data_IF_425008171532
#
_entry.id   IF_425008171532
#
_cell.length_a   1.000
_cell.length_b   1.000
_cell.length_c   1.000
_cell.angle_alpha   90.00
_cell.angle_beta   90.00
_cell.angle_gamma   90.00
#
_symmetry.space_group_name_H-M   'P 1'
#
loop_
_entity.id
_entity.type
_entity.pdbx_description
1 polymer ?
#
# COMPACT_ATOMS: atom_id res chain seq x y z
N UNK A 1 30.84 35.04 -84.98
CA UNK A 1 31.34 36.33 -84.28
C UNK A 1 31.92 35.68 -82.98
N UNK A 2 32.84 35.61 -82.40
CA UNK A 2 33.39 35.25 -81.35
C UNK A 2 33.29 36.41 -80.32
N UNK A 3 32.21 36.02 -79.19
CA UNK A 3 32.27 37.23 -77.51
C UNK A 3 32.78 36.26 -76.55
N UNK A 4 33.83 36.61 -76.38
CA UNK A 4 34.34 36.12 -74.97
C UNK A 4 33.87 37.20 -73.74
N UNK A 5 33.50 36.33 -72.90
CA UNK A 5 33.01 37.00 -71.19
C UNK A 5 34.04 36.29 -70.61
N UNK A 6 35.02 37.46 -69.72
CA UNK A 6 35.84 37.29 -68.71
C UNK A 6 34.62 37.64 -67.68
N UNK A 7 34.71 36.54 -66.85
CA UNK A 7 34.15 36.69 -65.42
C UNK A 7 35.11 37.00 -64.35
N UNK A 8 35.34 38.12 -64.07
CA UNK A 8 36.26 38.05 -62.84
C UNK A 8 35.70 37.62 -61.27
N UNK A 9 36.24 36.38 -60.75
CA UNK A 9 36.23 36.39 -59.52
C UNK A 9 36.00 37.33 -58.20
N UNK A 10 35.60 37.80 -57.84
CA UNK A 10 35.10 38.30 -56.61
C UNK A 10 34.86 37.57 -55.38
N UNK A 11 36.14 37.69 -54.32
CA UNK A 11 36.44 36.95 -53.51
C UNK A 11 35.00 38.06 -52.42
N UNK A 12 34.18 36.67 -52.26
CA UNK A 12 33.12 37.63 -50.94
C UNK A 12 33.41 36.81 -49.85
N UNK A 13 34.08 38.04 -48.91
CA UNK A 13 34.73 37.36 -47.68
C UNK A 13 33.32 37.48 -47.02
N UNK A 14 32.89 36.33 -46.64
CA UNK A 14 31.88 36.55 -45.36
C UNK A 14 31.88 36.33 -43.87
N UNK A 15 31.60 37.22 -42.95
CA UNK A 15 32.01 37.63 -42.23
C UNK A 15 31.93 36.14 -41.04
N UNK A 16 32.39 35.34 -40.68
CA UNK A 16 32.39 34.06 -39.70
C UNK A 16 31.75 34.83 -38.57
N UNK A 17 30.29 34.56 -38.18
CA UNK A 17 29.50 35.19 -36.87
C UNK A 17 30.46 33.92 -35.94
N UNK A 18 30.38 33.70 -35.43
CA UNK A 18 31.36 32.93 -34.03
C UNK A 18 29.99 32.65 -33.26
N UNK A 19 29.21 31.78 -33.14
CA UNK A 19 27.99 31.71 -32.39
C UNK A 19 28.37 30.62 -31.50
N UNK A 20 29.37 31.42 -30.52
CA UNK A 20 28.65 31.09 -28.78
C UNK A 20 28.16 30.99 -28.16
N UNK A 21 27.12 30.38 -28.33
CA UNK A 21 25.99 29.88 -27.96
C UNK A 21 25.24 28.12 -28.09
N UNK A 22 26.41 27.61 -27.87
CA UNK A 22 25.88 26.39 -27.15
C UNK A 22 25.66 26.26 -26.02
N UNK A 23 23.85 26.46 -25.86
CA UNK A 23 23.44 25.49 -25.51
C UNK A 23 23.51 24.76 -24.18
N UNK A 24 23.13 25.42 -23.11
CA UNK A 24 22.42 25.05 -21.80
C UNK A 24 21.33 25.29 -22.02
N UNK A 25 20.96 23.80 -22.78
CA UNK A 25 19.67 23.18 -22.86
C UNK A 25 19.42 22.76 -21.67
N UNK A 26 19.40 23.07 -20.15
CA UNK A 26 18.65 22.45 -19.10
C UNK A 26 18.12 21.46 -19.10
N UNK A 27 18.47 20.61 -19.17
CA UNK A 27 17.70 19.01 -17.88
C UNK A 27 16.56 19.85 -17.67
N UNK A 28 15.56 19.62 -18.06
CA UNK A 28 14.33 20.26 -17.83
C UNK A 28 13.81 18.93 -17.49
N UNK A 29 13.99 18.74 -16.27
CA UNK A 29 13.78 17.92 -15.21
C UNK A 29 12.35 17.31 -15.85
N UNK A 30 12.73 15.70 -16.06
CA UNK A 30 10.95 15.13 -16.73
C UNK A 30 10.02 15.61 -15.47
N UNK A 31 8.76 16.03 -16.08
CA UNK A 31 7.89 15.82 -14.74
C UNK A 31 7.42 15.05 -14.25
N UNK A 32 7.23 14.33 -13.00
CA UNK A 32 7.02 13.32 -12.02
C UNK A 32 5.76 12.57 -12.73
N UNK A 33 5.64 11.46 -13.60
CA UNK A 33 5.11 10.86 -14.12
C UNK A 33 3.48 10.38 -12.67
N UNK A 34 3.86 10.31 -11.75
CA UNK A 34 3.30 9.83 -10.35
C UNK A 34 3.47 10.96 -9.30
N UNK A 35 2.52 11.41 -8.84
CA UNK A 35 2.19 12.76 -7.96
C UNK A 35 0.81 11.84 -6.79
N UNK A 36 1.55 11.49 -5.44
CA UNK A 36 0.87 10.71 -4.26
C UNK A 36 0.40 12.01 -3.58
N UNK A 37 -1.28 12.01 -3.53
CA UNK A 37 -1.96 12.85 -2.97
C UNK A 37 -1.87 12.12 -1.27
N UNK A 38 -1.74 10.96 -1.04
CA UNK A 38 -1.52 10.08 -0.31
C UNK A 38 -1.01 8.80 -0.15
N UNK A 39 -0.37 7.88 0.80
CA UNK A 39 0.25 6.78 0.74
C UNK A 39 0.44 6.22 1.79
N UNK A 40 0.09 5.14 2.48
CA UNK A 40 0.37 4.53 3.53
C UNK A 40 1.70 4.26 3.33
N UNK A 41 2.21 3.55 2.64
CA UNK A 41 3.46 2.80 2.23
C UNK A 41 4.39 3.91 2.97
N UNK A 42 4.50 5.24 1.98
CA UNK A 42 5.68 6.00 2.61
C UNK A 42 5.68 6.88 4.06
N UNK A 43 4.94 6.60 4.57
CA UNK A 43 4.60 6.60 6.23
C UNK A 43 4.27 8.21 6.29
N UNK A 44 4.36 8.34 7.23
CA UNK A 44 4.52 10.41 7.76
C UNK A 44 5.89 10.52 7.24
N UNK A 45 6.51 9.70 7.54
CA UNK A 45 8.24 9.76 8.16
C UNK A 45 8.92 10.06 6.33
N UNK A 46 8.41 9.66 5.60
CA UNK A 46 8.82 9.79 3.53
C UNK A 46 8.91 11.60 3.25
N UNK A 47 9.77 12.28 3.42
CA UNK A 47 10.22 13.59 2.99
C UNK A 47 9.14 13.25 1.49
N UNK A 48 8.48 14.76 1.17
CA UNK A 48 8.29 15.28 0.60
C UNK A 48 8.57 15.74 -1.25
N UNK A 49 7.87 14.67 -1.45
CA UNK A 49 7.65 14.45 -3.04
C UNK A 49 5.72 14.75 -3.30
N UNK A 50 5.13 15.79 -2.74
CA UNK A 50 3.67 15.97 -2.87
C UNK A 50 2.92 15.53 -1.54
N UNK A 51 3.13 15.02 -1.11
CA UNK A 51 2.65 14.65 0.14
C UNK A 51 1.49 15.81 0.60
N UNK A 52 -0.05 15.33 0.36
CA UNK A 52 -0.44 16.79 0.89
C UNK A 52 -1.71 16.44 2.31
N UNK A 53 -1.84 17.67 3.22
CA UNK A 53 -2.21 17.53 4.09
C UNK A 53 -3.61 17.18 4.21
N UNK A 54 -4.29 15.65 4.99
CA UNK A 54 -6.03 15.66 5.19
C UNK A 54 -6.06 16.72 6.25
N UNK A 55 -7.30 16.52 5.45
CA UNK A 55 -8.44 17.47 6.54
C UNK A 55 -9.42 17.04 6.25
N UNK A 56 -10.56 17.37 7.49
CA UNK A 56 -11.71 17.22 6.83
C UNK A 56 -12.43 17.68 5.79
N UNK A 57 -13.72 17.47 5.11
CA UNK A 57 -14.65 18.16 4.45
C UNK A 57 -15.68 18.37 4.50
N UNK A 58 -16.48 19.48 5.01
CA UNK A 58 -18.02 19.45 5.64
C UNK A 58 -18.04 18.45 7.14
N UNK A 59 -18.99 17.73 6.70
CA UNK A 59 -18.81 16.90 8.31
C UNK A 59 -18.35 15.62 8.08
N UNK A 60 -17.27 15.11 7.01
CA UNK A 60 -16.63 14.34 6.78
C UNK A 60 -15.50 13.83 7.93
N UNK A 61 -15.05 12.51 7.90
CA UNK A 61 -14.24 12.28 9.17
C UNK A 61 -12.98 11.73 8.27
N UNK A 62 -11.74 12.32 8.57
CA UNK A 62 -9.85 11.45 7.78
C UNK A 62 -9.50 10.85 9.37
N UNK A 63 -8.92 10.12 9.85
CA UNK A 63 -8.47 9.72 10.29
C UNK A 63 -7.15 7.87 10.15
N UNK A 64 -5.69 8.34 10.86
CA UNK A 64 -4.97 7.45 10.88
C UNK A 64 -5.76 6.40 11.35
N UNK A 65 -5.77 4.75 10.62
CA UNK A 65 -6.50 3.80 11.36
C UNK A 65 -5.21 2.84 11.74
N UNK A 66 -5.02 2.23 12.94
CA UNK A 66 -4.09 1.24 13.14
C UNK A 66 -4.66 -0.52 13.21
N UNK A 67 -5.89 -0.95 13.18
CA UNK A 67 -6.25 -1.58 13.14
C UNK A 67 -6.53 -2.05 11.82
N UNK A 68 -6.07 -1.36 10.63
CA UNK A 68 -6.17 -2.18 9.32
C UNK A 68 -4.94 -1.23 8.72
N UNK A 69 -3.65 -2.11 8.08
CA UNK A 69 -2.61 -1.82 7.76
C UNK A 69 -2.65 -2.45 6.21
N UNK A 70 -2.40 -1.44 5.72
CA UNK A 70 -1.53 -1.56 4.11
C UNK A 70 0.07 -2.03 3.66
N UNK A 71 0.70 -2.96 3.43
CA UNK A 71 1.96 -3.03 3.22
C UNK A 71 2.96 -2.92 4.93
N UNK A 72 2.01 -2.87 5.95
CA UNK A 72 2.39 -3.05 7.09
C UNK A 72 2.56 -1.57 7.81
N UNK A 73 1.91 -0.66 6.97
CA UNK A 73 1.53 0.57 7.24
C UNK A 73 -0.07 1.23 7.65
N UNK A 74 -0.06 1.99 8.89
CA UNK A 74 -1.40 2.17 8.95
C UNK A 74 -1.80 3.12 7.78
N UNK A 75 -3.55 3.39 7.40
CA UNK A 75 -4.17 3.44 6.45
C UNK A 75 -5.18 4.60 6.65
N UNK A 76 -5.49 5.61 6.24
CA UNK A 76 -6.28 6.86 6.03
C UNK A 76 -7.65 5.96 6.36
N UNK A 77 -8.17 5.82 7.35
CA UNK A 77 -10.17 5.75 7.70
C UNK A 77 -10.80 6.74 7.25
N UNK A 78 -11.01 6.66 6.35
CA UNK A 78 -12.48 8.21 5.92
C UNK A 78 -13.90 7.60 6.01
N UNK A 79 -14.29 8.27 6.24
CA UNK A 79 -15.76 8.51 6.65
C UNK A 79 -16.66 9.69 5.44
N UNK A 80 -17.32 8.95 5.05
CA UNK A 80 -18.22 9.94 3.65
C UNK A 80 -19.66 9.74 4.35
N UNK A 81 -20.35 10.84 3.98
CA UNK A 81 -21.70 11.26 4.73
C UNK A 81 -22.63 11.05 2.95
N UNK A 82 -22.23 12.22 2.10
CA UNK A 82 -23.10 12.53 0.75
C UNK A 82 -21.63 13.40 0.00
N UNK A 83 -21.85 13.47 -1.32
CA UNK A 83 -20.90 13.85 -2.13
C UNK A 83 -20.71 15.86 -1.77
N UNK A 84 -20.76 16.18 -0.42
CA UNK A 84 -20.83 17.58 0.04
C UNK A 84 -19.72 17.14 1.23
N UNK A 85 -19.64 15.50 1.91
CA UNK A 85 -19.13 15.47 3.00
C UNK A 85 -17.90 13.69 3.27
N UNK A 86 -17.09 14.69 3.31
CA UNK A 86 -15.69 13.47 3.22
C UNK A 86 -14.18 13.88 3.54
N UNK A 87 -13.16 14.01 3.02
CA UNK A 87 -12.00 14.10 3.20
C UNK A 87 -11.29 15.14 2.04
N UNK A 88 -10.88 16.07 2.08
CA UNK A 88 -9.60 17.31 1.73
C UNK A 88 -8.09 16.32 1.80
N UNK A 89 -7.43 16.87 0.51
CA UNK A 89 -6.11 16.73 0.49
C UNK A 89 -5.61 17.83 -0.06
N UNK A 90 -5.22 19.22 1.08
CA UNK A 90 -4.13 20.26 0.32
C UNK A 90 -2.38 19.72 0.18
N UNK A 91 -2.82 20.10 -0.95
CA UNK A 91 -1.24 19.70 -1.97
C UNK A 91 -0.40 21.10 -0.95
N UNK A 92 0.91 20.84 -0.81
CA UNK A 92 1.80 21.03 -0.61
C UNK A 92 2.25 21.79 -1.87
N UNK A 93 2.45 21.63 -3.40
CA UNK A 93 2.65 22.23 -4.67
C UNK A 93 1.65 22.36 -5.22
N UNK A 94 0.96 22.98 -5.77
CA UNK A 94 -0.01 23.24 -6.75
C UNK A 94 0.45 21.86 -7.82
N UNK A 95 -0.77 21.35 -8.48
CA UNK A 95 -0.44 20.64 -9.56
C UNK A 95 -0.39 20.59 -10.94
N UNK A 96 0.26 20.70 -11.99
CA UNK A 96 -1.04 21.35 -13.16
C UNK A 96 -0.94 20.44 -13.70
N UNK A 97 -2.78 19.78 -13.99
CA UNK A 97 -3.27 18.41 -14.23
C UNK A 97 -3.68 18.14 -15.85
N UNK A 98 -2.93 19.33 -16.57
CA UNK A 98 -3.29 19.10 -18.02
C UNK A 98 -2.25 18.68 -18.35
N UNK A 99 -1.11 17.89 -18.06
CA UNK A 99 0.26 17.26 -18.67
C UNK A 99 -0.46 15.76 -18.07
N UNK A 100 -1.62 15.76 -17.56
CA UNK A 100 -2.31 13.93 -17.22
C UNK A 100 -3.37 14.05 -18.18
N UNK A 101 -3.94 15.31 -19.03
CA UNK A 101 -5.20 14.78 -19.41
C UNK A 101 -5.38 13.38 -20.49
N UNK A 102 -3.92 13.90 -21.02
CA UNK A 102 -4.13 12.78 -22.31
C UNK A 102 -4.49 11.67 -21.91
N UNK A 103 -3.04 11.02 -21.41
CA UNK A 103 -3.25 9.49 -20.48
C UNK A 103 -2.64 9.35 -19.33
N UNK A 104 -3.01 10.48 -18.13
CA UNK A 104 -3.60 10.51 -17.35
C UNK A 104 -4.33 10.20 -16.58
N UNK A 105 -4.58 9.17 -15.00
CA UNK A 105 -5.81 8.92 -14.65
C UNK A 105 -5.50 9.22 -12.68
N UNK A 106 -6.42 9.28 -12.00
CA UNK A 106 -6.96 9.43 -10.60
C UNK A 106 -6.89 7.89 -10.12
N UNK A 107 -5.80 7.57 -9.64
CA UNK A 107 -5.54 6.08 -8.92
C UNK A 107 -6.34 6.14 -7.32
N UNK A 108 -7.07 5.27 -6.95
CA UNK A 108 -7.37 4.99 -5.82
C UNK A 108 -7.29 3.64 -5.41
N UNK A 109 -6.32 3.18 -4.18
CA UNK A 109 -6.26 2.24 -3.92
C UNK A 109 -7.31 1.98 -2.16
N UNK A 110 -8.34 1.12 -2.45
CA UNK A 110 -9.50 1.37 -0.95
C UNK A 110 -9.76 -0.19 -0.49
N UNK A 111 -9.93 -0.63 0.46
CA UNK A 111 -10.55 -1.16 1.47
C UNK A 111 -12.06 -1.24 1.76
N UNK A 112 -12.75 -1.42 1.93
CA UNK A 112 -14.92 -1.39 2.44
C UNK A 112 -14.59 -2.19 3.89
N UNK A 113 -15.37 -2.37 4.63
CA UNK A 113 -16.03 -3.09 5.77
C UNK A 113 -16.45 -4.51 5.54
N UNK A 114 -15.43 -5.28 6.08
CA UNK A 114 -15.63 -6.43 5.91
C UNK A 114 -17.08 -7.26 6.32
N UNK A 115 -17.78 -7.78 5.91
CA UNK A 115 -19.25 -8.39 6.31
C UNK A 115 -18.39 -9.37 7.79
N UNK A 116 -19.06 -9.32 8.86
CA UNK A 116 -18.88 -9.55 10.15
C UNK A 116 -19.62 -10.69 9.44
N UNK A 117 -18.52 -11.58 9.65
CA UNK A 117 -19.33 -13.15 9.53
C UNK A 117 -20.83 -13.69 10.03
N UNK A 118 -21.70 -13.71 9.35
CA UNK A 118 -23.18 -14.19 9.80
C UNK A 118 -22.97 -15.26 10.60
N UNK A 119 -23.26 -14.85 11.75
CA UNK A 119 -23.20 -15.81 12.77
C UNK A 119 -24.55 -16.84 12.15
N UNK A 120 -23.94 -17.98 12.36
CA UNK A 120 -25.35 -19.01 11.42
C UNK A 120 -26.46 -18.80 12.67
N UNK A 121 -27.28 -18.34 12.28
CA UNK A 121 -28.72 -18.31 13.48
C UNK A 121 -28.73 -19.47 14.47
N UNK A 122 -28.11 -20.87 13.89
CA UNK A 122 -28.35 -22.09 14.70
C UNK A 122 -27.41 -22.01 15.72
N UNK A 123 -26.47 -21.43 15.73
CA UNK A 123 -25.26 -21.94 17.16
C UNK A 123 -25.86 -21.31 18.32
N UNK A 124 -26.84 -21.06 18.40
CA UNK A 124 -27.13 -20.53 20.07
C UNK A 124 -28.00 -20.97 20.18
N UNK A 125 -28.77 -22.39 19.59
CA UNK A 125 -29.21 -22.92 20.44
C UNK A 125 -28.75 -23.86 21.83
N UNK A 126 -28.74 -23.10 22.87
CA UNK A 126 -28.28 -23.03 23.79
C UNK A 126 -29.01 -23.29 24.80
N UNK A 127 -29.83 -25.08 24.22
CA UNK A 127 -30.35 -25.86 25.74
C UNK A 127 -29.88 -25.67 26.92
N UNK A 128 -31.46 -25.24 27.85
CA UNK A 128 -31.69 -25.14 29.18
C UNK A 128 -30.72 -24.65 29.98
N UNK A 129 -29.82 -23.59 29.96
CA UNK A 129 -29.67 -23.04 31.50
C UNK A 129 -31.41 -23.11 32.41
N UNK A 130 -30.80 -23.39 33.53
CA UNK A 130 -31.89 -23.48 34.81
C UNK A 130 -32.02 -21.65 34.99
N UNK A 131 -33.59 -21.42 34.88
CA UNK A 131 -33.95 -20.03 35.59
C UNK A 131 -33.44 -19.68 36.95
N UNK A 132 -31.90 -19.02 36.62
CA UNK A 132 -31.83 -17.88 37.59
C UNK A 132 -32.64 -17.58 38.27
N UNK A 133 -33.56 -17.43 38.94
CA UNK A 133 -34.02 -16.10 40.04
C UNK A 133 -32.83 -15.63 40.92
N UNK A 134 -32.64 -14.57 40.07
CA UNK A 134 -31.89 -13.32 40.11
C UNK A 134 -32.94 -12.20 40.79
N UNK A 135 -33.00 -12.74 42.72
CA UNK A 135 -34.11 -12.00 43.11
C UNK A 135 -33.60 -10.50 43.29
N UNK A 136 -33.80 -9.88 42.43
CA UNK A 136 -33.44 -7.99 42.25
C UNK A 136 -33.45 -7.42 43.72
N UNK A 137 -32.15 -6.96 43.75
CA UNK A 137 -32.05 -6.42 45.06
C UNK A 137 -32.65 -5.06 44.35
N UNK A 138 -33.80 -4.61 45.53
CA UNK A 138 -34.74 -3.21 45.55
C UNK A 138 -33.47 -2.04 45.10
N UNK A 139 -32.78 -2.13 45.48
CA UNK A 139 -31.74 -0.94 46.04
C UNK A 139 -31.06 -0.72 44.26
N UNK A 140 -30.69 -1.81 43.35
CA UNK A 140 -30.66 -1.20 42.11
C UNK A 140 -31.30 -0.68 40.98
N UNK A 141 -32.87 -0.93 41.28
CA UNK A 141 -34.51 -0.15 40.61
C UNK A 141 -34.15 1.26 41.05
N UNK A 142 -34.06 1.89 41.97
CA UNK A 142 -33.50 3.25 42.85
C UNK A 142 -32.33 3.86 42.12
N UNK A 143 -31.84 3.24 41.99
CA UNK A 143 -30.17 3.68 41.50
C UNK A 143 -30.61 4.39 39.67
N UNK A 144 -31.45 3.64 38.96
CA UNK A 144 -31.73 3.47 37.46
C UNK A 144 -32.44 4.45 37.50
N UNK A 145 -33.61 4.40 38.27
CA UNK A 145 -34.73 5.60 38.46
C UNK A 145 -34.19 7.48 38.65
N UNK A 146 -33.08 7.49 39.49
CA UNK A 146 -32.54 8.56 39.56
C UNK A 146 -31.61 9.16 38.47
N UNK A 147 -31.03 7.98 37.92
CA UNK A 147 -30.20 8.39 36.54
C UNK A 147 -31.02 8.81 35.54
N UNK A 148 -32.32 8.42 35.33
CA UNK A 148 -33.64 8.54 34.02
C UNK A 148 -34.14 10.12 34.63
N UNK A 149 -34.08 10.38 35.72
CA UNK A 149 -35.15 11.61 36.04
C UNK A 149 -33.73 13.20 36.23
N UNK A 150 -32.37 12.81 35.67
CA UNK A 150 -31.30 13.77 35.48
C UNK A 150 -31.39 13.88 34.35
N UNK A 151 -31.75 13.24 33.24
CA UNK A 151 -32.09 13.76 31.87
C UNK A 151 -33.06 14.29 31.14
N UNK A 152 -34.06 14.69 31.74
CA UNK A 152 -35.31 15.37 31.51
C UNK A 152 -35.20 17.20 32.16
N UNK A 153 -34.32 17.79 31.18
CA UNK A 153 -34.13 19.21 31.09
C UNK A 153 -34.01 19.04 29.43
N UNK A 154 -34.99 20.74 28.90
CA UNK A 154 -35.21 20.27 27.42
C UNK A 154 -33.56 21.41 27.06
N UNK A 155 -32.80 21.19 26.50
CA UNK A 155 -31.97 21.47 26.02
C UNK A 155 -31.23 20.63 24.73
N UNK A 156 -31.58 21.58 23.41
CA UNK A 156 -31.27 21.02 22.13
C UNK A 156 -29.50 21.69 22.12
N UNK A 157 -28.54 20.12 22.03
CA UNK A 157 -27.08 20.13 21.17
C UNK A 157 -26.87 18.67 21.62
N UNK A 158 -26.07 17.87 19.88
CA UNK A 158 -25.71 16.88 19.80
C UNK A 158 -24.45 17.00 20.91
N UNK A 159 -24.56 16.43 21.70
CA UNK A 159 -23.10 15.65 22.41
C UNK A 159 -23.29 14.45 22.56
N UNK A 160 -22.02 14.11 21.62
CA UNK A 160 -21.44 12.27 21.19
C UNK A 160 -19.87 12.66 22.06
N UNK A 161 -20.17 12.46 23.73
CA UNK A 161 -19.24 11.83 24.33
C UNK A 161 -19.05 10.51 23.81
N UNK A 162 -17.74 10.41 23.62
CA UNK A 162 -16.83 9.00 23.20
C UNK A 162 -16.51 8.35 24.59
N UNK A 163 -17.10 7.07 24.44
CA UNK A 163 -16.33 5.99 25.22
C UNK A 163 -16.94 4.30 24.34
N UNK A 164 -16.30 4.41 23.35
CA UNK A 164 -16.04 2.86 23.06
C UNK A 164 -15.04 1.71 23.64
N UNK A 165 -15.95 1.72 24.96
CA UNK A 165 -15.22 0.69 25.61
C UNK A 165 -15.60 -0.73 25.31
N UNK A 166 -14.50 -1.24 24.72
CA UNK A 166 -15.05 -2.28 23.83
C UNK A 166 -14.42 -3.73 25.17
N UNK A 167 -15.44 -3.29 26.51
CA UNK A 167 -14.83 -3.92 27.68
C UNK A 167 -15.05 -5.37 27.55
N UNK A 168 -15.34 -6.48 26.20
CA UNK A 168 -15.41 -7.84 26.04
C UNK A 168 -14.37 -8.52 26.62
N UNK A 169 -14.63 -9.23 27.75
CA UNK A 169 -14.00 -10.66 28.51
C UNK A 169 -13.89 -12.03 27.21
N UNK A 170 -12.83 -11.55 26.26
CA UNK A 170 -12.33 -13.10 25.03
C UNK A 170 -12.61 -13.78 26.29
N UNK A 171 -13.51 -15.24 25.56
CA UNK A 171 -13.87 -16.60 26.85
C UNK A 171 -12.14 -16.73 26.91
N UNK A 172 -11.51 -17.63 27.86
CA UNK A 172 -10.42 -18.63 27.52
C UNK A 172 -10.52 -19.74 26.19
N UNK A 173 -10.05 -19.25 24.55
CA UNK A 173 -10.09 -20.24 23.96
C UNK A 173 -9.34 -21.12 24.34
N UNK A 174 -9.24 -22.26 25.31
CA UNK A 174 -9.20 -23.73 25.61
C UNK A 174 -9.59 -24.37 24.08
N UNK A 175 -9.12 -24.27 22.92
CA UNK A 175 -9.12 -24.96 21.33
C UNK A 175 -8.63 -26.27 21.44
N UNK A 176 -9.52 -27.30 21.52
CA UNK A 176 -9.21 -28.72 20.96
C UNK A 176 -8.47 -28.07 19.45
N UNK A 177 -7.65 -28.54 18.99
CA UNK A 177 -7.21 -28.75 17.27
C UNK A 177 -8.42 -28.77 16.37
N UNK A 178 -8.47 -27.64 15.93
CA UNK A 178 -8.87 -27.76 14.50
C UNK A 178 -7.90 -28.31 13.45
N UNK A 179 -8.24 -29.46 12.99
CA UNK A 179 -7.19 -30.22 12.14
C UNK A 179 -7.87 -29.56 10.95
N UNK A 180 -6.57 -29.02 10.36
CA UNK A 180 -7.46 -27.52 8.74
C UNK A 180 -7.44 -28.63 8.05
N UNK A 181 -8.39 -28.56 7.56
CA UNK A 181 -8.62 -29.39 6.08
C UNK A 181 -7.50 -29.18 4.82
N UNK A 182 -6.76 -29.99 4.51
CA UNK A 182 -5.95 -29.58 3.30
C UNK A 182 -6.59 -30.22 2.25
N UNK A 183 -6.18 -29.58 0.93
CA UNK A 183 -6.01 -29.58 -0.21
C UNK A 183 -5.46 -30.89 0.07
N UNK A 184 -6.54 -31.72 -1.58
CA UNK A 184 -5.70 -33.63 -2.20
C UNK A 184 -4.59 -33.12 -2.20
N UNK A 185 -3.71 -31.90 -2.69
CA UNK A 185 -2.34 -31.98 -2.98
C UNK A 185 -1.45 -31.36 -1.71
N UNK A 186 -2.07 -31.50 -0.65
CA UNK A 186 -1.34 -31.43 1.08
C UNK A 186 -1.37 -29.24 1.35
N UNK A 187 -2.00 -28.67 0.22
CA UNK A 187 -1.92 -27.52 0.58
C UNK A 187 -2.93 -27.03 1.83
N UNK A 188 -2.44 -26.33 2.27
CA UNK A 188 -3.30 -25.83 3.68
C UNK A 188 -4.68 -25.23 2.52
N UNK A 189 -5.71 -25.92 2.49
CA UNK A 189 -7.08 -24.70 2.31
C UNK A 189 -7.23 -23.25 2.53
N UNK A 190 -6.89 -22.20 1.61
CA UNK A 190 -6.77 -21.09 1.60
C UNK A 190 -8.29 -20.44 1.97
N UNK A 191 -8.48 -19.94 3.47
CA UNK A 191 -9.37 -19.31 3.99
C UNK A 191 -10.18 -18.55 2.98
N UNK A 192 -11.52 -18.20 2.47
CA UNK A 192 -12.18 -17.25 1.37
C UNK A 192 -11.44 -16.49 2.43
N UNK A 193 -11.16 -14.79 1.59
CA UNK A 193 -11.52 -13.36 1.68
C UNK A 193 -12.47 -13.30 2.43
N UNK A 194 -12.96 -12.35 3.84
CA UNK A 194 -14.24 -12.23 4.03
C UNK A 194 -15.04 -10.85 3.04
N UNK A 195 -15.78 -11.62 2.76
CA UNK A 195 -17.05 -10.47 2.16
C UNK A 195 -16.51 -9.41 2.29
N UNK A 196 -17.07 -8.41 1.63
CA UNK A 196 -16.64 -6.83 1.97
C UNK A 196 -18.46 -6.39 1.31
N UNK A 197 -18.41 -5.25 2.53
CA UNK A 197 -19.57 -4.97 2.01
C UNK A 197 -19.92 -3.31 1.87
N UNK A 198 -20.62 -2.68 1.14
CA UNK A 198 -20.22 -1.06 1.29
C UNK A 198 -21.66 -0.53 1.01
N UNK A 199 -22.40 0.91 1.39
CA UNK A 199 -23.33 1.61 1.10
C UNK A 199 -23.55 1.88 -0.07
N UNK A 200 -21.78 2.50 0.21
CA UNK A 200 -21.57 3.48 -1.41
C UNK A 200 -21.48 2.97 -3.07
N UNK A 201 -21.94 3.54 -3.46
CA UNK A 201 -22.01 3.03 -5.18
C UNK A 201 -21.66 4.11 -5.82
N UNK A 202 -20.87 5.01 -5.57
CA UNK A 202 -20.38 6.17 -6.35
C UNK A 202 -19.55 6.81 -5.38
N UNK A 203 -17.71 6.96 -5.93
CA UNK A 203 -17.10 7.65 -5.38
C UNK A 203 -17.18 9.49 -6.13
N UNK A 204 -17.00 10.52 -5.01
CA UNK A 204 -16.90 11.42 -6.17
C UNK A 204 -15.66 12.54 -5.49
N UNK A 205 -14.96 12.69 -6.50
CA UNK A 205 -14.07 13.55 -6.81
C UNK A 205 -13.82 15.09 -7.66
N UNK A 206 -13.49 16.04 -6.18
CA UNK A 206 -13.42 17.29 -7.08
C UNK A 206 -12.03 17.66 -6.17
N UNK A 207 -11.30 18.37 -7.62
CA UNK A 207 -10.05 19.26 -7.91
C UNK A 207 -10.37 20.44 -7.75
N UNK A 208 -9.36 21.43 -6.68
CA UNK A 208 -10.13 23.02 -6.49
C UNK A 208 -8.54 23.05 -7.10
N UNK A 209 -9.25 24.46 -8.28
CA UNK A 209 -8.61 24.74 -9.14
C UNK A 209 -7.77 26.18 -8.53
N UNK A 210 -6.70 26.86 -9.09
CA UNK A 210 -6.70 28.51 -8.86
C UNK A 210 -7.95 29.07 -9.24
N UNK A 211 -9.10 28.63 -10.71
CA UNK A 211 -10.03 29.32 -10.99
C UNK A 211 -10.87 27.81 -10.80
N UNK A 212 -12.00 27.83 -10.29
CA UNK A 212 -13.07 26.55 -11.15
C UNK A 212 -13.02 25.56 -9.99
N UNK A 213 -13.37 24.64 -10.71
CA UNK A 213 -13.24 23.08 -9.93
C UNK A 213 -13.52 22.53 -11.06
N UNK A 214 -12.49 20.81 -10.88
CA UNK A 214 -13.16 19.93 -11.77
C UNK A 214 -13.48 18.81 -11.71
N UNK A 215 -14.66 18.12 -12.01
CA UNK A 215 -15.56 17.26 -10.67
C UNK A 215 -15.60 15.77 -11.60
N UNK A 216 -15.03 14.60 -10.77
CA UNK A 216 -15.82 13.43 -11.26
C UNK A 216 -16.38 12.21 -10.64
N UNK A 217 -16.71 11.15 -11.19
CA UNK A 217 -17.31 10.21 -10.22
C UNK A 217 -16.42 8.63 -10.68
N UNK A 218 -16.13 7.97 -10.23
CA UNK A 218 -15.76 6.35 -9.70
C UNK A 218 -16.86 5.56 -9.09
N UNK A 219 -17.56 4.47 -10.29
CA UNK A 219 -19.21 3.82 -9.29
C UNK A 219 -17.57 2.68 -8.88
N UNK A 220 -18.36 2.33 -7.52
CA UNK A 220 -18.11 1.34 -6.68
C UNK A 220 -18.96 0.59 -6.84
N UNK A 221 -18.53 -0.79 -7.58
CA UNK A 221 -18.63 -2.09 -7.89
C UNK A 221 -18.14 -3.43 -7.21
N UNK A 222 -18.43 -3.90 -5.98
CA UNK A 222 -17.44 -4.80 -5.35
C UNK A 222 -17.28 -6.28 -6.49
N UNK A 223 -18.65 -6.50 -7.23
CA UNK A 223 -18.47 -7.85 -7.78
C UNK A 223 -17.62 -7.60 -9.19
N UNK A 224 -17.72 -7.00 -9.62
CA UNK A 224 -16.76 -6.49 -10.80
C UNK A 224 -15.13 -5.86 -10.67
N UNK A 225 -15.16 -5.12 -9.30
CA UNK A 225 -13.19 -5.41 -9.07
C UNK A 225 -12.96 -6.50 -8.12
N UNK A 226 -11.98 -6.42 -8.39
CA UNK A 226 -11.13 -7.73 -8.03
C UNK A 226 -10.32 -7.49 -6.62
N UNK A 227 -10.46 -8.10 -5.79
CA UNK A 227 -10.10 -7.54 -4.18
C UNK A 227 -8.32 -8.50 -4.47
N UNK A 228 -7.53 -7.39 -3.81
CA UNK A 228 -6.12 -8.37 -3.39
C UNK A 228 -6.05 -9.49 -2.32
N UNK A 229 -5.56 -10.03 -1.97
CA UNK A 229 -5.40 -11.20 -0.91
C UNK A 229 -5.28 -10.49 -0.05
N UNK A 230 -5.39 -8.97 0.54
CA UNK A 230 -5.93 -8.34 1.63
C UNK A 230 -7.25 -7.68 1.59
N UNK A 231 -7.81 -7.62 0.73
CA UNK A 231 -9.44 -7.31 0.35
C UNK A 231 -9.25 -5.73 -0.23
N UNK A 232 -8.03 -5.54 -0.39
CA UNK A 232 -7.51 -4.26 -1.40
C UNK A 232 -8.19 -4.56 -2.58
N UNK A 233 -9.04 -3.10 -3.18
CA UNK A 233 -9.57 -3.13 -4.28
C UNK A 233 -8.61 -1.55 -5.19
N UNK A 234 -8.29 -2.02 -6.68
CA UNK A 234 -7.91 -0.49 -7.35
C UNK A 234 -9.34 -0.10 -7.70
N UNK A 235 -9.35 1.24 -8.11
CA UNK A 235 -10.08 2.39 -8.83
C UNK A 235 -9.80 2.86 -9.14
N UNK A 236 -9.59 3.41 -10.69
CA UNK A 236 -9.41 4.60 -11.57
C UNK A 236 -10.55 5.61 -12.23
N UNK A 237 -10.02 7.07 -12.44
CA UNK A 237 -10.66 7.63 -12.83
C UNK A 237 -9.50 8.33 -13.71
N UNK A 238 -10.09 8.36 -15.19
CA UNK A 238 -9.31 8.48 -16.34
C UNK A 238 -9.28 10.29 -16.24
N UNK A 239 -8.72 11.04 -16.11
CA UNK A 239 -8.36 12.58 -15.77
C UNK A 239 -8.82 13.38 -16.98
N UNK A 240 -9.17 12.79 -18.05
CA UNK A 240 -10.11 13.06 -19.34
C UNK A 240 -11.63 13.38 -18.83
N UNK A 241 -12.05 11.94 -18.29
CA UNK A 241 -13.28 11.88 -17.87
C UNK A 241 -13.65 12.89 -16.78
N UNK A 242 -13.17 13.86 -16.56
CA UNK A 242 -13.44 14.78 -15.48
C UNK A 242 -14.32 16.46 -16.47
N UNK A 243 -15.19 16.36 -15.61
CA UNK A 243 -15.78 17.54 -16.04
C UNK A 243 -15.53 18.98 -15.28
N UNK A 244 -15.16 20.16 -16.41
CA UNK A 244 -14.75 21.22 -15.41
C UNK A 244 -15.71 22.19 -15.43
N UNK A 245 -15.46 23.36 -14.54
CA UNK A 245 -16.23 24.51 -14.57
C UNK A 245 -16.08 25.30 -15.85
N UNK A 246 -16.96 26.29 -16.12
CA UNK A 246 -16.26 27.26 -17.16
C UNK A 246 -15.06 28.05 -17.35
N UNK A 247 -15.18 27.92 -15.54
CA UNK A 247 -13.97 29.32 -15.18
C UNK A 247 -13.14 28.04 -15.11
N UNK A 248 -12.99 27.25 -15.36
CA UNK A 248 -12.11 26.05 -14.35
C UNK A 248 -10.36 26.02 -15.29
N UNK A 249 -9.61 27.02 -14.25
CA UNK A 249 -8.00 26.97 -15.04
C UNK A 249 -7.00 27.16 -13.77
N UNK A 250 -5.85 26.60 -14.25
CA UNK A 250 -4.77 26.57 -13.52
C UNK A 250 -4.54 25.63 -12.50
N UNK A 251 -3.10 24.92 -11.54
CA UNK A 251 -3.05 24.39 -11.18
C UNK A 251 -4.00 23.58 -9.82
N UNK A 252 -3.83 23.13 -9.73
CA UNK A 252 -5.17 22.00 -9.04
C UNK A 252 -4.39 22.24 -7.42
N UNK A 253 -4.88 23.31 -6.14
CA UNK A 253 -4.17 22.89 -5.23
C UNK A 253 -4.53 21.96 -3.79
N UNK A 254 -6.02 21.59 -4.23
CA UNK A 254 -6.71 20.35 -3.21
C UNK A 254 -7.45 19.72 -3.96
N UNK A 255 -7.45 18.27 -3.45
CA UNK A 255 -8.31 17.32 -4.24
C UNK A 255 -9.43 16.95 -3.19
N UNK A 256 -10.76 16.73 -3.57
CA UNK A 256 -11.76 16.41 -2.37
C UNK A 256 -12.16 14.79 -2.61
N UNK A 257 -12.36 13.81 -1.85
CA UNK A 257 -12.61 13.05 -2.30
C UNK A 257 -14.22 12.64 -1.20
N UNK A 258 -15.34 12.38 -1.53
CA UNK A 258 -16.53 12.05 -1.22
C UNK A 258 -17.56 10.54 -1.50
N UNK A 259 -18.47 10.70 -1.13
CA UNK A 259 -19.17 9.32 -1.88
C UNK A 259 -20.87 9.64 -1.93
N UNK A 260 -21.93 8.97 -2.49
CA UNK A 260 -23.20 9.56 -2.85
C UNK A 260 -23.65 8.71 -1.41
N UNK A 261 -23.60 7.66 -0.08
CA UNK A 261 -23.78 7.36 0.72
C UNK A 261 -22.60 7.67 1.77
N UNK A 262 -23.72 7.40 3.44
CA UNK A 262 -22.55 7.57 4.31
C UNK A 262 -22.16 6.29 4.51
N UNK A 263 -21.08 5.95 4.84
CA UNK A 263 -20.46 4.75 4.78
C UNK A 263 -18.73 4.96 5.26
N UNK A 264 -17.73 4.43 5.76
CA UNK A 264 -16.30 4.18 5.98
C UNK A 264 -16.10 3.15 5.05
N UNK A 265 -14.62 3.78 4.71
CA UNK A 265 -13.58 2.88 3.70
C UNK A 265 -11.92 3.07 4.29
N UNK A 266 -11.01 2.15 3.66
CA UNK A 266 -9.70 2.64 4.04
C UNK A 266 -9.16 2.84 2.99
N UNK A 267 -8.20 3.85 2.97
CA UNK A 267 -7.80 4.36 1.60
C UNK A 267 -6.38 3.91 2.28
N UNK A 268 -5.64 3.42 1.29
CA UNK A 268 -3.98 3.08 1.15
C UNK A 268 -3.33 4.00 0.46
N UNK A 269 -3.72 4.63 -0.99
CA UNK A 269 -3.30 5.13 -1.70
C UNK A 269 -4.11 6.04 -2.61
N UNK A 270 -3.74 7.20 -2.82
CA UNK A 270 -4.37 8.46 -3.60
C UNK A 270 -3.17 9.47 -4.82
N UNK A 271 -3.40 8.73 -5.64
CA UNK A 271 -2.50 9.54 -6.86
C UNK A 271 -2.62 9.85 -8.08
N UNK A 272 -2.39 11.05 -8.45
CA UNK A 272 -2.31 11.27 -10.35
C UNK A 272 -1.04 10.34 -10.61
N UNK A 273 -1.78 9.49 -11.65
CA UNK A 273 -0.50 8.75 -12.69
C UNK A 273 -0.70 9.12 -13.86
N UNK A 274 0.46 8.99 -15.15
CA UNK A 274 0.80 9.09 -16.13
C UNK A 274 0.77 7.27 -16.36
N UNK A 275 -0.62 7.02 -17.45
CA UNK A 275 0.03 6.12 -18.00
C UNK A 275 1.18 6.00 -19.43
N UNK A 276 1.68 4.71 -18.55
CA UNK A 276 3.49 4.55 -19.85
C UNK A 276 3.16 3.92 -20.71
N UNK A 277 2.26 2.81 -20.60
CA UNK A 277 1.87 1.49 -21.40
C UNK A 277 3.20 0.57 -20.69
N UNK A 278 4.21 0.73 -19.66
CA UNK A 278 4.87 -0.71 -19.38
C UNK A 278 5.60 -0.08 -18.19
N UNK A 279 5.48 -1.42 -17.53
CA UNK A 279 6.00 -1.41 -15.75
C UNK A 279 7.14 -1.05 -15.80
N UNK A 280 7.45 -0.12 -14.99
CA UNK A 280 9.13 0.23 -14.47
C UNK A 280 9.01 0.13 -13.37
N UNK A 281 10.19 -0.66 -12.85
CA UNK A 281 10.60 -0.81 -11.59
C UNK A 281 12.39 -0.38 -11.27
N UNK A 282 12.26 0.51 -9.87
CA UNK A 282 13.97 0.89 -9.78
C UNK A 282 13.78 0.49 -8.42
N UNK A 283 14.95 -0.33 -7.92
CA UNK A 283 15.24 -0.45 -6.58
C UNK A 283 16.44 0.68 -6.00
N UNK A 284 16.25 1.47 -4.62
CA UNK A 284 16.91 2.29 -4.20
C UNK A 284 17.15 2.49 -2.54
N UNK A 285 18.12 3.18 -2.29
CA UNK A 285 17.82 3.32 -0.77
C UNK A 285 16.90 4.39 -0.67
N UNK A 286 16.28 4.42 0.90
CA UNK A 286 15.54 5.68 1.62
C UNK A 286 15.82 6.42 1.20
N UNK A 287 16.90 7.17 1.32
CA UNK A 287 17.59 8.33 0.99
C UNK A 287 17.99 9.01 -0.41
N UNK A 288 17.94 7.75 -1.21
CA UNK A 288 18.20 8.10 -2.82
C UNK A 288 16.52 8.78 -3.35
N UNK A 289 16.81 9.61 -4.56
CA UNK A 289 15.28 10.26 -4.96
C UNK A 289 14.70 9.44 -5.36
N UNK A 290 13.34 9.08 -6.11
CA UNK A 290 12.38 8.09 -6.39
C UNK A 290 12.99 8.40 -7.74
N UNK A 291 12.52 6.36 -8.61
CA UNK A 291 12.72 6.65 -9.70
C UNK A 291 14.69 6.75 -10.09
N UNK A 292 14.90 7.01 -8.86
CA UNK A 292 16.86 6.19 -9.06
C UNK A 292 16.98 5.02 -8.87
N UNK A 293 17.69 4.48 -10.30
CA UNK A 293 18.45 3.08 -10.38
C UNK A 293 19.54 3.09 -10.08
N UNK A 294 19.69 2.00 -8.96
CA UNK A 294 21.48 2.18 -8.07
C UNK A 294 21.89 0.63 -8.50
N UNK A 295 22.67 0.36 -9.16
CA UNK A 295 22.97 -0.89 -9.45
C UNK A 295 24.13 -1.92 -8.63
N UNK A 296 24.66 -0.94 -7.75
CA UNK A 296 25.38 -1.49 -6.38
C UNK A 296 25.28 -0.43 -5.20
N UNK A 297 24.85 -1.35 -4.14
CA UNK A 297 25.20 -0.48 -2.64
C UNK A 297 26.39 -1.47 -1.95
N UNK A 298 26.53 -0.87 -1.23
CA UNK A 298 27.84 -0.88 -0.38
C UNK A 298 27.10 -0.65 1.66
N UNK A 299 26.51 -1.89 2.49
CA UNK A 299 26.23 -1.90 3.82
C UNK A 299 27.71 -2.08 4.63
N UNK A 300 27.40 -1.73 5.65
CA UNK A 300 27.68 -2.78 7.07
C UNK A 300 26.69 -3.72 7.41
N UNK A 301 27.57 -4.81 7.73
CA UNK A 301 26.25 -5.62 8.62
C UNK A 301 25.32 -5.18 9.68
N UNK A 302 24.29 -5.70 9.16
CA UNK A 302 22.60 -5.11 9.87
C UNK A 302 21.52 -5.64 9.22
N UNK A 303 20.62 -4.54 9.44
CA UNK A 303 19.54 -4.30 8.93
C UNK A 303 19.44 -3.30 7.39
N UNK A 304 19.10 -3.80 6.41
CA UNK A 304 19.44 -2.73 5.15
C UNK A 304 17.83 -2.75 4.68
N UNK A 305 17.43 -1.45 4.31
CA UNK A 305 16.14 -1.10 3.55
C UNK A 305 16.16 -1.07 2.53
N UNK A 306 15.41 -1.77 1.05
CA UNK A 306 15.81 -0.90 -0.17
C UNK A 306 14.22 -0.50 -0.03
N UNK A 307 13.93 -0.07 -1.14
CA UNK A 307 12.92 1.05 -2.11
C UNK A 307 12.45 0.28 -3.40
N UNK A 308 11.50 -0.35 -3.80
CA UNK A 308 10.96 -0.85 -5.19
C UNK A 308 10.27 0.80 -5.31
N UNK A 309 10.69 1.42 -6.14
CA UNK A 309 9.30 2.18 -7.12
C UNK A 309 8.82 1.62 -8.37
N UNK A 310 7.73 1.47 -8.30
CA UNK A 310 6.96 1.03 -9.25
C UNK A 310 6.01 1.89 -9.81
N UNK A 311 6.34 2.07 -11.52
CA UNK A 311 5.41 2.80 -11.92
C UNK A 311 4.62 1.53 -12.86
N UNK A 312 3.20 1.23 -12.65
CA UNK A 312 2.64 0.08 -13.45
C UNK A 312 1.90 0.91 -14.13
N UNK A 313 1.52 2.48 -14.24
CA UNK A 313 -0.13 2.79 -14.97
C UNK A 313 -0.72 2.72 -14.13
N UNK A 314 -2.15 2.11 -14.92
CA UNK A 314 -3.07 1.80 -14.34
C UNK A 314 -3.64 0.52 -14.18
N UNK A 315 -1.86 -0.32 -14.47
CA UNK A 315 -1.99 -1.98 -13.96
C UNK A 315 -2.18 -1.69 -12.45
N UNK A 316 -2.13 -3.45 -12.03
CA UNK A 316 -2.02 -3.37 -10.54
C UNK A 316 -1.40 -4.48 -10.00
N UNK A 317 -0.01 -3.88 -9.44
CA UNK A 317 1.27 -4.17 -9.53
C UNK A 317 1.41 -5.39 -8.33
N UNK A 318 1.65 -6.37 -8.67
CA UNK A 318 2.02 -7.58 -7.60
C UNK A 318 3.72 -7.40 -7.40
N UNK A 319 5.02 -6.57 -6.14
CA UNK A 319 6.16 -6.52 -5.94
C UNK A 319 6.39 -7.95 -5.38
N UNK A 320 7.24 -9.21 -6.09
CA UNK A 320 7.87 -9.75 -5.18
C UNK A 320 9.83 -9.23 -5.17
N UNK A 321 10.12 -9.77 -3.49
CA UNK A 321 11.07 -9.95 -3.28
C UNK A 321 12.45 -10.99 -3.18
N UNK A 322 13.27 -11.10 -4.00
CA UNK A 322 14.03 -12.03 -4.16
C UNK A 322 15.66 -11.52 -3.36
N UNK A 323 16.04 -11.83 -1.87
CA UNK A 323 16.96 -11.48 -1.07
C UNK A 323 18.31 -12.01 -2.09
N UNK A 324 18.37 -13.16 -2.41
CA UNK A 324 19.28 -14.13 -2.93
C UNK A 324 19.24 -14.44 -3.73
N UNK A 325 19.20 -14.01 -5.12
CA UNK A 325 18.61 -14.07 -6.50
C UNK A 325 19.77 -15.16 -7.10
N UNK A 326 21.27 -15.03 -6.74
CA UNK A 326 21.96 -16.08 -7.60
C UNK A 326 22.07 -17.40 -6.76
N UNK A 327 21.46 -17.72 -5.44
CA UNK A 327 21.57 -18.96 -5.38
C UNK A 327 20.11 -19.85 -5.13
N UNK A 328 19.40 -19.29 -5.94
CA UNK A 328 17.70 -20.42 -5.83
C UNK A 328 17.69 -21.20 -6.76
N UNK A 329 18.50 -22.03 -6.66
CA UNK A 329 18.64 -23.60 -7.64
C UNK A 329 18.69 -24.88 -6.96
N UNK A 330 19.08 -24.53 -5.25
CA UNK A 330 19.35 -25.82 -4.90
C UNK A 330 19.19 -25.77 -3.40
N UNK A 331 17.68 -26.33 -3.20
CA UNK A 331 17.30 -26.65 -2.02
C UNK A 331 16.30 -27.13 -1.47
N UNK A 332 15.90 -28.61 -0.99
CA UNK A 332 14.46 -29.16 -0.67
C UNK A 332 13.76 -28.01 0.59
N UNK A 333 12.27 -28.00 0.62
CA UNK A 333 10.71 -27.52 1.21
C UNK A 333 11.34 -27.76 2.66
N UNK A 334 11.86 -27.60 3.66
CA UNK A 334 11.00 -27.92 5.05
C UNK A 334 11.83 -26.76 6.20
N UNK A 335 10.90 -26.03 7.08
CA UNK A 335 11.63 -25.12 8.34
C UNK A 335 11.44 -23.78 7.58
N UNK A 336 10.18 -23.55 8.22
CA UNK A 336 9.64 -21.80 8.83
C UNK A 336 8.64 -22.46 9.64
N UNK A 337 8.84 -22.15 10.90
CA UNK A 337 8.06 -21.93 12.24
C UNK A 337 7.89 -20.42 12.95
N UNK A 338 7.08 -20.28 12.95
CA UNK A 338 6.42 -18.96 13.36
C UNK A 338 7.29 -18.66 14.59
N UNK A 339 7.77 -17.49 14.83
CA UNK A 339 8.36 -17.05 16.29
C UNK A 339 6.70 -16.65 17.23
N UNK A 340 6.89 -18.07 17.96
CA UNK A 340 5.89 -18.00 18.98
C UNK A 340 5.48 -19.28 19.42
N UNK A 341 5.36 -20.41 20.01
CA UNK A 341 5.22 -21.11 20.31
C UNK A 341 5.54 -21.54 21.73
N UNK A 342 5.13 -21.95 23.10
CA UNK A 342 6.07 -22.24 24.04
C UNK A 342 6.34 -23.89 23.90
N UNK A 343 8.14 -24.22 24.12
CA UNK A 343 8.55 -25.70 24.04
C UNK A 343 7.67 -26.15 24.72
N UNK A 344 6.97 -27.65 24.30
CA UNK A 344 6.40 -28.41 25.43
C UNK A 344 7.92 -29.21 25.59
N UNK A 345 8.36 -29.48 26.47
CA UNK A 345 9.03 -30.35 27.65
C UNK A 345 9.19 -31.96 26.88
N UNK A 346 10.37 -32.16 26.25
CA UNK A 346 10.74 -33.25 25.47
C UNK A 346 11.22 -34.34 26.66
N UNK A 347 10.35 -35.04 27.37
CA UNK A 347 10.89 -36.04 27.76
C UNK A 347 12.04 -36.49 27.70
N UNK A 348 12.73 -37.21 28.64
CA UNK A 348 14.17 -37.91 28.38
C UNK A 348 14.06 -39.66 28.34
N UNK A 349 14.63 -40.11 27.27
CA UNK A 349 14.59 -41.20 26.41
C UNK A 349 16.23 -41.71 27.17
N UNK A 350 16.14 -42.74 27.86
CA UNK A 350 17.56 -43.18 28.24
C UNK A 350 18.76 -43.89 27.04
N UNK A 351 20.14 -43.91 27.31
CA UNK A 351 20.81 -44.38 26.16
C UNK A 351 21.00 -45.61 26.14
N UNK A 352 20.81 -46.24 24.64
CA UNK A 352 21.46 -47.38 24.58
C UNK A 352 23.13 -47.09 24.42
N UNK A 353 24.41 -48.12 24.65
CA UNK A 353 25.65 -48.14 24.15
C UNK A 353 25.65 -48.97 23.12
N UNK A 354 26.68 -48.45 21.97
CA UNK A 354 26.72 -48.98 20.87
C UNK A 354 27.87 -48.07 20.22
N UNK A 355 29.21 -48.40 20.55
CA UNK A 355 30.23 -48.94 19.79
C UNK A 355 30.36 -47.56 18.42
N UNK A 356 31.66 -47.18 18.34
CA UNK A 356 32.66 -47.05 17.23
C UNK A 356 32.57 -46.78 15.63
N UNK A 357 33.31 -45.99 15.42
CA UNK A 357 34.09 -45.55 14.31
C UNK A 357 33.18 -45.04 12.95
N UNK A 358 33.85 -43.95 12.80
CA UNK A 358 33.93 -43.33 11.23
C UNK A 358 34.15 -41.93 11.21
N UNK A 359 34.97 -41.19 10.57
CA UNK A 359 36.06 -40.00 9.55
C UNK A 359 35.17 -38.54 10.65
N UNK A 360 35.84 -38.01 10.69
CA UNK A 360 36.30 -36.67 10.89
C UNK A 360 35.64 -35.79 9.32
N UNK A 361 34.58 -35.25 9.54
CA UNK A 361 33.98 -34.56 8.37
C UNK A 361 34.71 -33.45 8.18
N UNK A 362 35.49 -33.20 6.61
CA UNK A 362 35.69 -31.74 6.52
C UNK A 362 34.99 -31.05 6.55
N UNK A 363 35.62 -29.59 7.24
CA UNK A 363 34.94 -28.48 6.94
C UNK A 363 33.78 -27.81 6.50
N UNK A 364 32.53 -28.36 6.90
CA UNK A 364 31.27 -27.69 6.28
C UNK A 364 31.53 -25.89 6.63
N UNK A 365 31.74 -25.37 5.39
CA UNK A 365 31.12 -24.19 5.55
C UNK A 365 30.01 -24.42 6.24
N UNK A 366 29.54 -23.08 7.27
CA UNK A 366 28.33 -23.36 8.16
C UNK A 366 27.31 -23.25 7.00
N UNK A 367 25.85 -23.69 7.00
CA UNK A 367 24.93 -23.18 5.72
C UNK A 367 24.99 -22.19 6.15
N UNK A 368 24.72 -20.77 5.36
CA UNK A 368 24.60 -19.86 5.81
C UNK A 368 23.28 -19.71 5.20
N UNK A 369 22.17 -19.49 6.17
CA UNK A 369 20.41 -19.86 6.07
C UNK A 369 20.37 -18.87 5.18
N UNK A 370 19.31 -19.68 4.35
CA UNK A 370 18.30 -18.87 2.72
C UNK A 370 17.60 -17.97 3.90
N UNK A 371 17.44 -17.01 3.32
CA UNK A 371 16.47 -15.88 3.52
C UNK A 371 15.12 -15.93 3.07
N UNK A 372 13.83 -15.65 3.56
CA UNK A 372 12.57 -16.24 3.47
C UNK A 372 12.48 -15.27 1.77
N UNK A 373 11.48 -16.08 0.97
CA UNK A 373 11.22 -15.30 -0.14
C UNK A 373 10.24 -14.16 0.22
N UNK A 374 10.63 -13.26 0.81
CA UNK A 374 9.93 -12.14 1.34
C UNK A 374 8.80 -11.72 0.40
N UNK A 375 8.00 -11.87 0.03
CA UNK A 375 6.00 -11.26 -0.42
C UNK A 375 6.01 -9.79 0.82
N UNK A 376 7.43 -8.87 0.63
CA UNK A 376 7.32 -8.02 1.13
C UNK A 376 6.70 -7.18 0.05
N UNK A 377 5.45 -7.21 -0.04
CA UNK A 377 4.46 -6.43 -0.84
C UNK A 377 4.60 -5.07 -0.91
N UNK A 378 5.39 -4.31 0.27
CA UNK A 378 6.11 -2.70 0.43
C UNK A 378 6.56 -2.36 -1.21
N UNK A 379 6.70 -1.43 -1.71
CA UNK A 379 7.56 -0.81 -2.02
C UNK A 379 8.64 -0.83 -1.24
N UNK A 380 8.48 -1.13 -0.13
CA UNK A 380 10.07 -1.02 1.20
C UNK A 380 9.94 -2.63 1.76
N UNK A 381 11.10 -3.19 1.38
CA UNK A 381 11.70 -4.05 2.03
C UNK A 381 12.97 -3.86 3.31
N UNK A 382 13.10 -4.98 4.30
CA UNK A 382 13.98 -4.57 5.48
C UNK A 382 14.63 -6.12 5.66
N UNK A 383 15.79 -6.26 5.24
CA UNK A 383 16.63 -7.56 5.23
C UNK A 383 17.67 -7.41 6.42
N UNK A 384 18.17 -8.35 7.45
CA UNK A 384 19.26 -8.33 7.74
C UNK A 384 20.55 -9.48 7.28
N UNK A 385 21.41 -9.26 7.05
CA UNK A 385 22.42 -9.49 6.35
C UNK A 385 23.48 -9.92 7.60
N UNK A 386 23.57 -11.73 7.44
CA UNK A 386 24.45 -11.60 8.73
C UNK A 386 25.96 -11.17 8.52
N UNK A 387 26.65 -10.88 9.70
CA UNK A 387 28.50 -10.05 9.93
C UNK A 387 29.12 -10.74 9.04
N UNK A 388 28.92 -11.02 7.62
CA UNK A 388 30.02 -12.28 6.76
C UNK A 388 29.82 -11.07 5.67
N UNK A 389 31.35 -10.61 4.95
CA UNK A 389 31.87 -9.89 4.25
C UNK A 389 31.16 -11.10 2.72
N UNK A 390 29.69 -10.63 2.27
CA UNK A 390 29.09 -11.21 1.28
C UNK A 390 28.83 -10.38 0.39
N UNK A 391 28.61 -10.54 -0.81
CA UNK A 391 27.57 -9.73 -1.70
C UNK A 391 26.43 -10.35 -2.63
N UNK A 392 25.29 -9.83 -2.02
CA UNK A 392 23.90 -10.48 -2.35
C UNK A 392 23.50 -9.62 -3.68
N UNK A 393 22.80 -10.39 -4.27
CA UNK A 393 21.91 -10.10 -5.50
C UNK A 393 20.65 -9.99 -5.26
N UNK A 394 19.98 -8.95 -4.81
CA UNK A 394 18.72 -8.76 -4.37
C UNK A 394 17.47 -8.66 -6.02
N UNK A 395 16.79 -9.36 -6.18
CA UNK A 395 15.88 -9.10 -7.41
C UNK A 395 14.57 -8.87 -7.22
N UNK A 396 14.14 -7.68 -7.70
CA UNK A 396 12.65 -7.32 -7.47
C UNK A 396 12.21 -7.42 -9.01
N UNK A 397 10.96 -8.64 -8.31
CA UNK A 397 9.87 -8.93 -9.59
C UNK A 397 8.48 -8.10 -9.67
N UNK A 398 8.42 -7.28 -10.68
CA UNK A 398 7.18 -6.80 -10.47
C UNK A 398 6.32 -7.52 -11.33
N UNK A 399 4.75 -7.75 -10.95
CA UNK A 399 3.91 -8.52 -11.93
C UNK A 399 2.81 -7.68 -11.94
N UNK A 400 2.04 -7.51 -13.23
CA UNK A 400 0.78 -7.16 -13.16
C UNK A 400 -0.42 -8.21 -13.02
N UNK A 401 -1.24 -7.84 -11.86
CA UNK A 401 -1.87 -8.95 -11.10
C UNK A 401 -3.24 -9.41 -12.10
N UNK A 402 -3.52 -8.64 -13.04
CA UNK A 402 -4.31 -8.75 -14.04
C UNK A 402 -3.79 -10.05 -15.74
N UNK A 403 -2.39 -9.72 -15.28
CA UNK A 403 -1.14 -11.09 -16.48
C UNK A 403 -1.44 -10.27 -17.44
N UNK A 404 -1.82 -9.19 -17.74
CA UNK A 404 -1.49 -8.01 -18.92
C UNK A 404 -0.55 -7.94 -19.46
N UNK A 405 0.84 -7.22 -18.32
CA UNK A 405 1.33 -6.90 -18.39
C UNK A 405 2.62 -8.03 -18.42
N UNK A 406 3.52 -8.14 -18.99
CA UNK A 406 4.55 -8.94 -19.06
C UNK A 406 5.39 -8.53 -17.67
N UNK A 407 5.79 -9.64 -16.76
CA UNK A 407 6.59 -9.22 -15.71
C UNK A 407 7.59 -8.32 -15.88
N UNK A 408 7.79 -7.23 -14.85
CA UNK A 408 9.69 -6.82 -15.29
C UNK A 408 10.01 -6.62 -13.92
N UNK A 409 11.67 -7.22 -14.08
CA UNK A 409 12.30 -7.22 -13.19
C UNK A 409 13.54 -6.36 -12.98
N UNK A 410 14.24 -5.71 -10.98
CA UNK A 410 15.39 -4.61 -11.61
C UNK A 410 16.03 -5.90 -10.45
N UNK A 411 17.72 -5.48 -10.74
CA UNK A 411 18.28 -6.37 -9.61
C UNK A 411 19.53 -5.12 -9.19
N UNK A 412 19.63 -5.12 -7.90
CA UNK A 412 20.53 -4.42 -7.27
C UNK A 412 21.95 -5.58 -6.68
N UNK A 413 22.82 -5.15 -6.87
CA UNK A 413 24.16 -5.83 -6.17
C UNK A 413 24.29 -4.97 -4.77
N UNK A 414 23.87 -6.25 -3.39
CA UNK A 414 24.24 -5.63 -2.29
C UNK A 414 25.49 -5.76 -1.71
N UNK A 415 26.80 -5.11 -1.00
CA UNK A 415 28.27 -5.80 -0.71
C UNK A 415 27.58 -5.67 0.35
N UNK A 416 27.86 -6.27 1.34
CA UNK A 416 27.98 -6.29 3.06
C UNK A 416 29.99 -6.02 2.91
N UNK A 417 30.49 -5.23 3.81
CA UNK A 417 31.36 -5.01 4.52
C UNK A 417 31.48 -4.75 5.99
N UNK A 418 32.29 -5.69 6.67
CA UNK A 418 33.05 -5.20 8.09
C UNK A 418 33.41 -4.20 8.17
#
# INVERSE_FOLDING_TARGET
>A
MKTRWNFAVGALALPIVLFSGLARAQNAATPPRTVYLYSAALGTAGGNLGAAKTAPWGNGLAAISRDVNYEGAPVLGVTTRNFQEGVRFDLAAPIDIEGFRANGFLRLRLRFRDTAPAVPEGAVEGEGGPPFDMEADPRARRRERRRQRREAAPLLKPAWKGAAQFGGALPPLGGEGFEGEMNPDGTPLEAPLPAQQTNITELGITLLRDNGVTMGRIPVNLETSTPDEEGWRLFVLPIKDLVSTADASGPVRSAILTSDEEDSFYLAQAAFVIESGQITVSIRRPEDPPGTQVAEVEFKPGAVTLIADVEAGAADPAVEWNFDADNVGNLPLTVLTKPNAPNPALGELPFGEGELGGEFPVGGQAPVPAGPRLDARGLTATFTYPNEEQNYRVEVTVRDRSGQKQPVKASILVKVRG
#
